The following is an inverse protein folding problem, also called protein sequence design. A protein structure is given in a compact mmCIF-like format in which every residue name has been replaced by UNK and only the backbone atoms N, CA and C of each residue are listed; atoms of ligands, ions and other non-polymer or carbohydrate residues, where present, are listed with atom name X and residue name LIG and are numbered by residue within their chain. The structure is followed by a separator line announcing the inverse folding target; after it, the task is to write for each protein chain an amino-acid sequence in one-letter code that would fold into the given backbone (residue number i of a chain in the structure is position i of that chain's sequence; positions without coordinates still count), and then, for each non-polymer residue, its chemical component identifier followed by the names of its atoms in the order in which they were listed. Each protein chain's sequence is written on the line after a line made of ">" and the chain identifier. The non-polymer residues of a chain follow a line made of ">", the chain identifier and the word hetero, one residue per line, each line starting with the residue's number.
data_IF_139770461790
#
_entry.id   IF_139770461790
#
_cell.length_a   1.000
_cell.length_b   1.000
_cell.length_c   1.000
_cell.angle_alpha   90.00
_cell.angle_beta   90.00
_cell.angle_gamma   90.00
#
_symmetry.space_group_name_H-M   'P 1'
#
loop_
_entity.id
_entity.type
_entity.pdbx_description
1 polymer ?
#
# COMPACT_ATOMS: atom_id res chain seq x y z
N UNK A 1 -25.79 -20.95 -4.73
CA UNK A 1 -23.82 -20.63 -5.33
C UNK A 1 -22.97 -20.81 -3.98
N UNK A 2 -22.07 -21.63 -4.46
CA UNK A 2 -20.98 -22.28 -3.58
C UNK A 2 -19.67 -22.15 -4.16
N UNK A 3 -18.80 -21.82 -2.94
CA UNK A 3 -17.55 -21.55 -3.24
C UNK A 3 -16.74 -23.25 -3.92
N UNK A 4 -16.38 -23.22 -5.28
CA UNK A 4 -16.30 -24.95 -5.39
C UNK A 4 -14.12 -24.53 -5.12
N UNK A 5 -13.58 -23.85 -5.34
CA UNK A 5 -11.92 -23.72 -5.71
C UNK A 5 -11.37 -22.18 -4.59
N UNK A 6 -10.73 -22.48 -4.22
CA UNK A 6 -9.66 -21.00 -3.74
C UNK A 6 -8.02 -21.78 -4.31
N UNK A 7 -8.12 -20.85 -5.27
CA UNK A 7 -6.11 -20.98 -5.68
C UNK A 7 -5.08 -19.47 -5.88
N UNK A 8 -3.75 -20.01 -5.29
CA UNK A 8 -3.15 -18.98 -5.06
C UNK A 8 -2.34 -18.99 -6.31
N UNK A 9 -2.01 -17.43 -7.38
CA UNK A 9 -1.07 -17.57 -8.34
C UNK A 9 -0.45 -16.50 -8.22
N UNK A 10 1.04 -16.47 -8.53
CA UNK A 10 2.10 -15.26 -8.54
C UNK A 10 2.65 -14.73 -9.53
N UNK A 11 3.13 -14.09 -9.98
CA UNK A 11 3.58 -13.24 -11.34
C UNK A 11 4.54 -12.44 -11.05
N UNK A 12 6.15 -12.54 -11.86
CA UNK A 12 7.29 -11.29 -11.55
C UNK A 12 6.62 -9.86 -11.97
N UNK A 13 6.91 -9.33 -10.82
CA UNK A 13 6.75 -8.20 -10.70
C UNK A 13 7.95 -7.15 -10.26
N UNK A 14 8.98 -7.71 -11.11
CA UNK A 14 10.38 -7.39 -11.64
C UNK A 14 11.59 -7.67 -10.14
N UNK A 15 11.54 -6.61 -9.13
CA UNK A 15 11.73 -6.40 -8.38
C UNK A 15 10.79 -6.69 -6.54
N UNK A 16 9.99 -7.88 -7.37
CA UNK A 16 8.93 -8.21 -6.19
C UNK A 16 8.13 -9.12 -6.82
N UNK A 17 7.04 -10.10 -6.02
CA UNK A 17 6.12 -10.70 -6.58
C UNK A 17 4.75 -10.17 -6.87
N UNK A 18 3.80 -10.84 -7.67
CA UNK A 18 2.47 -10.51 -7.10
C UNK A 18 1.68 -11.08 -6.80
N UNK A 19 1.28 -11.29 -6.16
CA UNK A 19 0.20 -12.80 -5.87
C UNK A 19 -1.31 -12.27 -5.74
N UNK A 20 -2.11 -13.71 -6.59
CA UNK A 20 -4.02 -13.19 -6.43
C UNK A 20 -3.87 -14.30 -6.28
N UNK A 21 -5.36 -14.75 -5.48
CA UNK A 21 -6.13 -15.64 -5.14
C UNK A 21 -7.25 -15.58 -6.67
N UNK A 22 -7.74 -16.21 -6.47
CA UNK A 22 -8.73 -16.89 -7.61
C UNK A 22 -9.92 -18.00 -6.53
N UNK A 23 -11.05 -17.40 -6.87
CA UNK A 23 -11.79 -18.36 -6.06
C UNK A 23 -13.42 -18.39 -6.95
N UNK A 24 -13.39 -19.73 -7.24
CA UNK A 24 -14.05 -19.91 -8.30
C UNK A 24 -15.51 -20.52 -7.45
N UNK A 25 -16.87 -20.70 -8.87
CA UNK A 25 -18.02 -20.79 -7.82
C UNK A 25 -18.65 -22.06 -8.90
N UNK A 26 -19.73 -22.67 -8.19
CA UNK A 26 -21.07 -23.70 -8.90
C UNK A 26 -21.54 -22.79 -9.98
N UNK A 27 -21.55 -21.84 -10.23
CA UNK A 27 -22.48 -20.75 -10.99
C UNK A 27 -21.21 -20.13 -12.25
N UNK A 28 -20.52 -20.32 -12.04
CA UNK A 28 -19.24 -19.85 -12.95
C UNK A 28 -18.96 -18.63 -13.35
N UNK A 29 -19.33 -17.78 -12.01
CA UNK A 29 -18.49 -16.99 -10.96
C UNK A 29 -17.22 -16.72 -10.83
N UNK A 30 -16.35 -16.05 -11.03
CA UNK A 30 -15.00 -16.35 -9.93
C UNK A 30 -14.64 -14.82 -9.81
N UNK A 31 -14.28 -14.54 -8.16
CA UNK A 31 -13.78 -13.48 -7.82
C UNK A 31 -12.34 -13.11 -7.96
N UNK A 32 -11.67 -12.47 -7.90
CA UNK A 32 -10.40 -12.18 -7.51
C UNK A 32 -9.83 -11.58 -6.26
N UNK A 33 -8.56 -11.41 -5.82
CA UNK A 33 -8.31 -10.30 -4.94
C UNK A 33 -6.46 -10.20 -5.52
N UNK A 34 -6.09 -9.76 -5.02
CA UNK A 34 -4.39 -9.00 -4.76
C UNK A 34 -4.22 -9.83 -3.27
N UNK A 35 -3.05 -10.09 -3.48
CA UNK A 35 -1.93 -10.24 -1.81
C UNK A 35 -0.99 -10.03 -1.91
N UNK A 36 -0.74 -9.36 -0.32
CA UNK A 36 0.97 -9.30 -0.82
C UNK A 36 2.05 -10.20 -0.85
N UNK A 37 2.71 -10.36 -2.04
CA UNK A 37 3.89 -11.69 -2.08
C UNK A 37 5.19 -10.77 -2.07
N UNK A 38 5.11 -10.03 -0.71
CA UNK A 38 6.66 -9.00 -0.41
C UNK A 38 7.95 -9.85 -0.23
N UNK A 39 9.01 -9.76 -1.29
CA UNK A 39 10.25 -10.89 -0.97
C UNK A 39 11.06 -10.75 0.58
N UNK A 40 10.41 -10.66 0.89
CA UNK A 40 10.70 -10.90 2.37
C UNK A 40 10.63 -11.69 3.06
N UNK A 41 11.08 -12.88 2.49
CA UNK A 41 11.16 -14.27 2.59
C UNK A 41 10.32 -14.92 3.42
N UNK A 42 8.49 -14.22 3.46
CA UNK A 42 7.53 -14.94 4.10
C UNK A 42 6.33 -15.05 2.81
N UNK A 43 6.86 -14.29 1.59
CA UNK A 43 5.58 -14.59 0.25
C UNK A 43 5.28 -16.17 0.26
N UNK A 44 6.43 -17.25 0.20
CA UNK A 44 5.58 -18.38 0.20
C UNK A 44 4.97 -18.63 1.71
N UNK A 45 4.97 -18.18 2.42
CA UNK A 45 4.19 -18.30 4.15
C UNK A 45 2.79 -18.16 3.71
N UNK A 46 2.43 -16.73 2.92
CA UNK A 46 1.24 -16.39 3.03
C UNK A 46 0.43 -17.24 2.26
N UNK A 47 0.65 -17.50 0.41
CA UNK A 47 0.37 -18.54 -0.33
C UNK A 47 -0.47 -19.59 0.23
N UNK A 48 0.86 -20.44 1.07
CA UNK A 48 0.60 -21.52 1.80
C UNK A 48 -0.78 -21.46 3.11
N UNK A 49 -0.91 -19.97 3.65
CA UNK A 49 -1.98 -20.23 4.71
C UNK A 49 -3.43 -20.04 4.08
N UNK A 50 -3.22 -19.27 2.96
CA UNK A 50 -4.09 -19.09 2.26
C UNK A 50 -5.10 -20.50 1.87
N UNK A 51 -4.03 -21.50 1.13
CA UNK A 51 -4.28 -22.42 0.43
C UNK A 51 -4.72 -23.65 1.82
N UNK A 52 -4.37 -23.20 2.86
CA UNK A 52 -4.23 -24.21 4.22
C UNK A 52 -5.97 -23.73 4.89
N UNK A 53 -6.09 -22.36 4.31
CA UNK A 53 -8.03 -21.94 5.22
C UNK A 53 -9.01 -22.28 3.95
N UNK A 54 -8.67 -22.78 2.30
CA UNK A 54 -9.02 -23.07 1.51
C UNK A 54 -10.57 -24.19 1.98
N UNK A 55 -9.79 -25.37 2.39
CA UNK A 55 -10.77 -26.41 2.26
C UNK A 55 -12.07 -25.88 3.52
N UNK A 56 -12.11 -25.37 4.57
CA UNK A 56 -12.66 -24.42 5.56
C UNK A 56 -13.82 -23.55 4.83
N UNK A 57 -13.49 -23.10 3.63
CA UNK A 57 -14.28 -21.93 3.05
C UNK A 57 -14.93 -22.94 1.75
N UNK A 58 -14.63 -23.95 1.03
CA UNK A 58 -15.05 -24.53 -0.01
C UNK A 58 -16.63 -25.06 0.44
N UNK A 59 -17.50 -25.03 -0.36
CA UNK A 59 -18.73 -25.24 -0.39
C UNK A 59 -19.68 -24.38 0.58
N UNK A 60 -19.36 -23.36 0.84
CA UNK A 60 -19.58 -22.19 1.62
C UNK A 60 -20.46 -21.43 0.41
N UNK A 61 -21.71 -20.45 1.02
CA UNK A 61 -21.85 -19.64 0.01
C UNK A 61 -21.24 -17.92 0.23
N UNK A 62 -20.49 -17.52 -0.71
CA UNK A 62 -19.29 -16.58 -1.42
C UNK A 62 -20.59 -15.20 -0.58
N UNK A 63 -21.48 -15.35 -1.03
CA UNK A 63 -22.14 -13.58 -0.31
C UNK A 63 -22.23 -14.04 1.18
N UNK A 64 -22.11 -14.52 1.63
CA UNK A 64 -22.29 -14.84 3.81
C UNK A 64 -21.24 -14.10 3.92
N UNK A 65 -19.95 -12.96 3.29
CA UNK A 65 -18.65 -13.21 3.44
C UNK A 65 -18.38 -12.99 5.46
N UNK A 66 -19.30 -11.94 5.92
CA UNK A 66 -19.21 -12.21 7.81
C UNK A 66 -19.21 -13.65 7.74
N UNK A 67 -20.24 -14.41 8.10
CA UNK A 67 -19.92 -15.90 8.19
C UNK A 67 -18.69 -16.50 7.77
N UNK A 68 -18.38 -16.43 6.53
CA UNK A 68 -16.81 -17.46 6.30
C UNK A 68 -16.05 -16.35 6.71
N UNK A 69 -15.80 -15.37 7.25
CA UNK A 69 -14.31 -14.00 7.98
C UNK A 69 -14.85 -14.75 9.34
N UNK A 70 -16.18 -14.60 10.06
CA UNK A 70 -15.85 -14.94 11.34
C UNK A 70 -15.42 -16.65 11.63
N UNK A 71 -15.62 -17.40 10.72
CA UNK A 71 -15.49 -18.58 10.94
C UNK A 71 -13.71 -18.57 11.19
N UNK A 72 -13.43 -18.10 10.02
CA UNK A 72 -11.86 -18.24 9.40
C UNK A 72 -10.88 -17.72 10.98
N UNK A 73 -11.78 -16.34 11.32
CA UNK A 73 -11.01 -15.67 12.59
C UNK A 73 -11.56 -16.61 14.07
N UNK A 74 -12.28 -17.19 13.90
CA UNK A 74 -12.43 -18.83 15.28
C UNK A 74 -11.32 -19.51 15.16
N UNK A 75 -11.06 -20.04 14.09
CA UNK A 75 -10.57 -21.25 14.21
C UNK A 75 -8.75 -20.86 13.91
N UNK A 76 -8.47 -19.60 13.77
CA UNK A 76 -7.13 -19.26 13.68
C UNK A 76 -7.01 -18.28 15.19
N UNK A 77 -7.89 -18.07 15.90
CA UNK A 77 -7.78 -17.40 16.80
C UNK A 77 -6.42 -17.43 17.90
N UNK A 78 -5.95 -18.68 17.91
CA UNK A 78 -4.51 -18.73 18.28
C UNK A 78 -3.34 -18.41 17.52
N UNK A 79 -3.46 -17.39 16.20
CA UNK A 79 -2.41 -17.52 15.47
C UNK A 79 -3.07 -15.78 15.27
N UNK A 80 -3.50 -15.32 15.73
CA UNK A 80 -3.89 -14.23 14.93
C UNK A 80 -3.06 -12.99 14.96
N UNK A 81 -3.17 -12.28 13.70
CA UNK A 81 -2.08 -11.24 13.16
C UNK A 81 -1.53 -11.28 12.51
N UNK A 82 -1.19 -10.41 11.77
CA UNK A 82 0.00 -10.76 10.37
C UNK A 82 -0.49 -11.47 9.58
N UNK A 83 -0.01 -12.53 8.72
CA UNK A 83 -0.25 -13.63 7.60
C UNK A 83 -1.44 -14.07 7.95
N UNK A 84 -2.17 -14.39 9.30
CA UNK A 84 -3.21 -15.14 9.32
C UNK A 84 -4.35 -14.02 8.96
N UNK A 85 -4.57 -12.62 9.28
CA UNK A 85 -5.12 -11.25 8.87
C UNK A 85 -5.09 -11.15 7.31
N UNK A 86 -3.78 -11.53 6.65
CA UNK A 86 -3.81 -11.09 5.46
C UNK A 86 -4.31 -12.12 4.34
N UNK A 87 -4.21 -13.40 4.96
CA UNK A 87 -5.50 -14.68 4.66
C UNK A 87 -6.46 -14.34 4.32
N UNK A 88 -7.20 -14.40 5.79
CA UNK A 88 -8.32 -14.01 5.60
C UNK A 88 -9.03 -12.68 4.76
N UNK A 89 -7.82 -11.40 4.63
CA UNK A 89 -8.25 -10.56 4.07
C UNK A 89 -8.22 -10.85 2.45
N UNK A 90 -7.53 -11.34 2.13
CA UNK A 90 -7.06 -11.95 0.65
C UNK A 90 -8.46 -12.79 0.33
N UNK A 91 -8.65 -13.85 1.00
CA UNK A 91 -10.46 -14.39 1.09
C UNK A 91 -11.68 -13.60 0.62
N UNK A 92 -11.65 -12.50 1.64
CA UNK A 92 -12.43 -12.18 2.04
C UNK A 92 -12.79 -11.07 0.72
N UNK A 93 -11.96 -10.29 0.41
CA UNK A 93 -11.42 -9.86 -0.84
C UNK A 93 -12.05 -9.90 -2.27
N UNK A 94 -11.86 -11.53 -2.53
CA UNK A 94 -11.88 -11.86 -3.73
C UNK A 94 -13.67 -12.65 -3.04
N UNK A 95 -14.39 -12.80 -2.06
CA UNK A 95 -15.50 -12.94 -1.95
C UNK A 95 -16.45 -11.89 -2.21
N UNK A 96 -15.77 -10.35 -2.07
CA UNK A 96 -16.58 -9.24 -2.12
C UNK A 96 -16.87 -9.38 -4.13
N UNK A 97 -15.50 -9.70 -4.78
CA UNK A 97 -15.52 -9.54 -6.21
C UNK A 97 -16.68 -10.09 -6.76
N UNK A 98 -16.83 -11.75 -6.06
CA UNK A 98 -18.14 -12.44 -6.28
C UNK A 98 -19.44 -11.63 -6.07
N UNK A 99 -19.14 -10.83 -5.00
CA UNK A 99 -20.86 -10.63 -4.61
C UNK A 99 -21.20 -9.68 -5.31
N UNK A 100 -20.09 -8.59 -5.69
CA UNK A 100 -20.40 -7.66 -6.66
C UNK A 100 -20.98 -8.32 -8.09
N UNK A 101 -20.74 -8.56 -8.38
CA UNK A 101 -20.22 -9.21 -9.84
C UNK A 101 -21.87 -10.24 -10.09
N UNK A 102 -22.40 -11.26 -8.70
CA UNK A 102 -23.33 -12.05 -8.55
C UNK A 102 -24.68 -11.32 -8.63
N UNK A 103 -24.72 -9.33 -8.32
CA UNK A 103 -25.53 -8.56 -7.41
C UNK A 103 -25.37 -7.41 -9.34
N UNK A 104 -24.38 -7.63 -9.80
CA UNK A 104 -24.30 -6.85 -11.35
C UNK A 104 -23.76 -5.84 -10.51
N UNK A 105 -23.31 -5.38 -9.74
CA UNK A 105 -22.85 -4.09 -8.76
C UNK A 105 -21.32 -3.73 -8.49
N UNK A 106 -20.31 -2.63 -8.56
CA UNK A 106 -19.27 -2.47 -8.20
C UNK A 106 -19.15 -2.85 -6.60
N UNK A 107 -17.99 -2.90 -5.98
CA UNK A 107 -17.44 -3.43 -4.79
C UNK A 107 -18.08 -2.58 -3.94
N UNK A 108 -17.75 -1.06 -4.39
CA UNK A 108 -17.81 0.44 -3.32
C UNK A 108 -19.39 0.60 -3.02
N UNK A 109 -20.29 -0.35 -4.08
CA UNK A 109 -21.77 -0.13 -3.99
C UNK A 109 -22.55 -0.88 -2.70
N UNK A 110 -21.86 -2.08 -2.46
CA UNK A 110 -22.43 -2.79 -1.58
C UNK A 110 -21.90 -2.48 -0.16
N UNK A 111 -21.06 -1.45 -0.11
CA UNK A 111 -20.77 -0.46 1.59
C UNK A 111 -21.61 1.00 1.02
N UNK A 112 -22.54 1.37 0.43
CA UNK A 112 -23.20 2.63 0.25
C UNK A 112 -22.38 3.76 -0.40
N UNK A 113 -21.20 3.08 -1.38
CA UNK A 113 -20.79 4.12 -1.86
C UNK A 113 -21.20 4.14 -3.43
N UNK A 114 -20.51 5.49 -3.87
CA UNK A 114 -19.50 6.54 -3.73
C UNK A 114 -19.31 7.52 -3.43
N UNK A 115 -18.77 7.55 -2.36
CA UNK A 115 -18.62 9.21 -1.93
C UNK A 115 -18.21 10.44 -3.27
N UNK A 116 -17.24 9.38 -3.45
CA UNK A 116 -15.92 10.42 -4.63
C UNK A 116 -15.65 9.37 -5.61
N UNK A 117 -15.84 10.03 -7.28
CA UNK A 117 -16.14 9.16 -8.30
C UNK A 117 -14.55 9.28 -8.85
N UNK A 118 -13.61 9.98 -8.38
CA UNK A 118 -12.42 10.32 -8.95
C UNK A 118 -11.43 10.48 -7.40
N UNK A 119 -10.36 9.66 -7.96
CA UNK A 119 -9.42 9.17 -6.12
C UNK A 119 -8.37 10.06 -6.42
N UNK A 120 -7.57 10.93 -5.99
CA UNK A 120 -6.71 11.87 -5.75
C UNK A 120 -5.37 10.47 -5.70
N UNK A 121 -4.33 10.77 -6.31
CA UNK A 121 -3.39 9.65 -6.43
C UNK A 121 -1.97 10.92 -5.82
N UNK A 122 -1.16 10.37 -5.36
CA UNK A 122 0.38 10.63 -4.86
C UNK A 122 0.81 9.73 -5.08
N UNK A 123 2.14 10.13 -5.84
CA UNK A 123 3.36 9.11 -7.04
C UNK A 123 3.96 8.52 -5.81
N UNK A 124 3.95 7.06 -5.45
CA UNK A 124 5.09 6.63 -4.55
C UNK A 124 6.35 6.53 -4.86
N UNK A 125 7.47 6.00 -3.84
CA UNK A 125 8.66 5.99 -4.51
C UNK A 125 9.20 6.81 -5.71
N UNK A 126 8.67 8.05 -5.23
CA UNK A 126 9.25 9.16 -6.50
C UNK A 126 10.84 9.39 -6.18
N UNK A 127 11.18 8.84 -7.44
CA UNK A 127 12.57 8.58 -7.70
C UNK A 127 13.41 7.61 -7.13
N UNK A 128 12.99 7.02 -5.60
CA UNK A 128 13.64 5.68 -5.67
C UNK A 128 13.67 4.39 -6.42
N UNK A 129 12.31 4.02 -6.45
CA UNK A 129 12.62 3.14 -7.82
C UNK A 129 13.46 3.29 -9.25
N UNK A 130 13.19 4.63 -9.68
CA UNK A 130 14.75 4.97 -10.70
C UNK A 130 16.28 5.40 -10.07
N UNK A 131 15.85 5.10 -8.68
CA UNK A 131 17.79 4.73 -8.61
C UNK A 131 18.01 3.91 -8.44
N UNK A 132 17.24 2.76 -8.53
CA UNK A 132 17.72 0.70 -7.74
C UNK A 132 17.28 0.49 -9.35
N UNK A 133 15.91 0.35 -10.00
CA UNK A 133 15.56 -0.17 -11.09
C UNK A 133 15.40 0.21 -12.23
N UNK A 134 15.79 0.94 -13.09
CA UNK A 134 15.79 2.26 -13.72
C UNK A 134 15.84 1.01 -15.31
N UNK A 135 17.02 0.63 -15.14
CA UNK A 135 17.15 -0.73 -16.32
C UNK A 135 15.86 -1.35 -16.80
N UNK A 136 15.59 -2.45 -15.24
CA UNK A 136 14.18 -3.06 -15.42
C UNK A 136 12.78 -2.61 -16.21
N UNK A 137 12.82 -1.17 -15.72
CA UNK A 137 11.56 -0.75 -15.95
C UNK A 137 11.83 -0.12 -17.40
N UNK A 138 13.00 0.09 -18.14
CA UNK A 138 13.07 0.66 -19.22
C UNK A 138 12.93 2.59 -19.09
N UNK A 139 13.17 2.92 -17.94
CA UNK A 139 13.40 4.36 -17.89
C UNK A 139 14.53 5.17 -17.78
N UNK A 140 14.80 6.48 -17.17
CA UNK A 140 15.63 7.55 -17.27
C UNK A 140 16.66 6.69 -15.59
N UNK A 141 17.67 6.63 -15.63
CA UNK A 141 17.74 6.37 -14.46
C UNK A 141 18.17 8.03 -13.53
N UNK A 142 17.50 8.09 -12.15
CA UNK A 142 17.94 8.93 -11.21
C UNK A 142 19.23 8.61 -10.46
N UNK A 143 20.13 9.49 -11.04
CA UNK A 143 21.64 9.44 -10.38
C UNK A 143 21.93 10.57 -9.72
N UNK A 144 21.58 11.75 -9.63
CA UNK A 144 22.08 13.08 -9.09
C UNK A 144 20.73 13.49 -8.15
N UNK A 145 21.19 14.68 -7.91
CA UNK A 145 20.04 15.71 -6.93
C UNK A 145 19.36 16.51 -8.35
N UNK A 146 19.94 16.13 -9.04
CA UNK A 146 19.76 17.36 -10.40
C UNK A 146 18.76 16.60 -11.19
N UNK A 147 18.68 15.45 -11.71
CA UNK A 147 17.91 14.52 -11.85
C UNK A 147 16.65 14.31 -10.84
N UNK A 148 17.03 14.18 -9.87
CA UNK A 148 15.98 14.13 -8.62
C UNK A 148 14.95 15.55 -9.13
N UNK A 149 15.46 16.58 -9.40
CA UNK A 149 15.06 18.16 -9.52
C UNK A 149 13.66 17.72 -10.90
N UNK A 150 14.76 17.05 -12.10
CA UNK A 150 13.83 16.65 -13.31
C UNK A 150 12.73 16.26 -12.90
N UNK A 151 13.22 15.05 -12.38
CA UNK A 151 12.02 13.91 -11.94
C UNK A 151 10.54 14.50 -10.92
N UNK A 152 10.49 15.70 -9.96
CA UNK A 152 9.76 16.79 -9.90
C UNK A 152 9.44 16.99 -10.84
N UNK A 153 9.59 17.61 -11.22
CA UNK A 153 9.40 18.41 -12.49
C UNK A 153 8.35 17.84 -13.49
N UNK A 154 8.79 16.28 -13.56
CA UNK A 154 7.98 15.37 -14.49
C UNK A 154 6.36 15.17 -13.55
N UNK A 155 6.86 15.01 -11.92
CA UNK A 155 5.30 14.31 -11.27
C UNK A 155 4.70 15.66 -11.28
N UNK A 156 4.90 17.01 -11.45
CA UNK A 156 3.86 18.31 -11.77
C UNK A 156 3.54 18.48 -13.07
N UNK A 157 4.35 17.75 -14.34
CA UNK A 157 3.54 17.87 -15.59
C UNK A 157 2.79 16.58 -15.86
N UNK A 158 2.74 15.47 -15.17
CA UNK A 158 1.72 14.34 -15.36
C UNK A 158 0.58 14.77 -14.21
N UNK A 159 0.70 15.78 -13.28
CA UNK A 159 -0.60 16.46 -13.22
C UNK A 159 -1.03 15.72 -11.48
N UNK A 160 0.23 15.24 -11.20
CA UNK A 160 -0.17 14.75 -9.47
C UNK A 160 0.04 15.46 -8.66
N UNK A 161 -0.37 15.47 -7.93
CA UNK A 161 -1.18 17.10 -6.56
C UNK A 161 0.12 16.71 -5.30
N UNK A 162 0.59 15.01 -5.40
CA UNK A 162 1.83 15.16 -4.53
C UNK A 162 2.83 14.11 -4.93
N UNK A 163 3.58 13.92 -3.90
CA UNK A 163 4.58 12.95 -3.90
C UNK A 163 4.97 11.90 -3.20
N UNK A 164 5.92 10.85 -2.65
CA UNK A 164 6.58 10.25 -1.59
C UNK A 164 7.83 10.07 -2.14
N UNK A 165 8.54 10.03 -1.28
CA UNK A 165 10.23 9.59 -1.31
C UNK A 165 10.57 9.17 -0.19
N UNK A 166 12.31 8.50 -0.49
CA UNK A 166 12.38 7.84 0.66
C UNK A 166 14.01 8.79 0.53
N UNK A 167 14.63 8.60 1.76
CA UNK A 167 15.74 9.68 1.56
C UNK A 167 16.82 9.05 0.78
N UNK A 168 17.57 9.73 0.10
CA UNK A 168 18.68 9.28 -0.95
C UNK A 168 19.58 9.97 -0.45
N UNK A 169 20.68 9.10 -0.63
CA UNK A 169 21.93 9.40 0.23
C UNK A 169 22.95 9.77 -1.38
N UNK A 170 23.39 10.79 -1.50
CA UNK A 170 24.44 11.59 -2.73
C UNK A 170 26.02 10.23 -2.56
N UNK A 171 26.46 9.72 -3.44
CA UNK A 171 27.48 8.83 -3.06
C UNK A 171 28.52 9.12 -4.35
N UNK A 172 29.65 8.88 -4.50
CA UNK A 172 30.45 8.59 -5.77
C UNK A 172 30.05 7.49 -7.00
N UNK A 173 29.00 7.12 -6.62
CA UNK A 173 28.32 6.08 -7.13
C UNK A 173 27.38 6.64 -8.04
N UNK A 174 26.63 7.91 -7.22
CA UNK A 174 25.55 8.41 -7.58
C UNK A 174 24.79 8.41 -6.17
N UNK A 175 23.54 8.24 -6.46
CA UNK A 175 22.24 8.39 -5.53
C UNK A 175 21.69 6.62 -5.00
N UNK A 176 21.88 6.51 -4.16
CA UNK A 176 21.20 5.37 -3.13
C UNK A 176 19.92 5.55 -1.69
N UNK A 177 19.26 4.59 -1.83
CA UNK A 177 18.43 5.13 -0.76
C UNK A 177 18.84 4.40 0.82
N UNK A 178 18.66 5.22 1.53
CA UNK A 178 18.83 4.74 2.77
C UNK A 178 17.37 3.93 3.47
N UNK A 179 17.56 2.57 3.48
CA UNK A 179 16.89 2.37 4.53
C UNK A 179 17.59 1.32 5.54
N UNK A 180 18.44 1.33 6.16
CA UNK A 180 18.88 0.19 7.28
C UNK A 180 17.62 -0.26 8.36
N UNK A 181 16.27 -0.23 8.02
CA UNK A 181 15.56 -1.09 8.74
C UNK A 181 15.65 -2.46 7.80
N UNK A 182 15.56 -2.44 6.15
CA UNK A 182 15.56 -3.11 5.73
C UNK A 182 16.81 -4.65 5.60
N UNK A 183 17.78 -3.85 6.08
CA UNK A 183 19.50 -3.99 6.44
C UNK A 183 19.24 -5.33 6.83
N UNK A 184 20.88 -6.32 6.40
CA UNK A 184 20.89 -7.69 6.50
C UNK A 184 21.61 -8.37 8.00
N UNK A 185 22.35 -6.31 8.91
CA UNK A 185 23.32 -6.91 9.50
C UNK A 185 23.58 -6.82 10.93
N UNK A 186 23.89 -7.96 11.55
CA UNK A 186 23.40 -8.22 13.03
C UNK A 186 23.83 -7.25 14.05
N UNK A 187 22.64 -6.89 14.49
CA UNK A 187 22.70 -5.84 15.76
C UNK A 187 21.79 -4.38 15.41
N UNK A 188 21.81 -4.39 14.38
CA UNK A 188 21.04 -3.45 13.45
C UNK A 188 21.58 -2.14 13.76
N UNK A 189 23.00 -1.82 14.04
CA UNK A 189 23.54 0.02 14.12
C UNK A 189 22.88 0.66 13.53
N UNK A 190 22.84 0.63 12.02
CA UNK A 190 22.20 0.84 10.93
C UNK A 190 21.06 1.92 11.50
N UNK A 191 20.29 1.09 12.34
CA UNK A 191 19.14 2.16 12.42
C UNK A 191 19.35 3.32 13.52
N UNK A 192 20.50 3.65 13.62
CA UNK A 192 20.88 4.97 14.13
C UNK A 192 20.43 6.18 12.83
N UNK A 193 20.45 7.16 13.07
CA UNK A 193 20.47 8.34 12.57
C UNK A 193 22.12 8.50 12.45
N UNK A 194 22.78 9.25 11.76
CA UNK A 194 24.03 9.90 11.62
C UNK A 194 23.79 11.47 10.55
N UNK A 195 24.88 11.91 10.43
CA UNK A 195 24.82 13.23 9.99
C UNK A 195 24.66 13.42 8.14
N UNK A 196 25.52 12.66 7.54
CA UNK A 196 24.90 12.17 6.75
C UNK A 196 23.50 11.58 6.16
N UNK A 197 22.75 10.98 6.96
CA UNK A 197 21.47 10.14 6.87
C UNK A 197 20.75 11.82 6.81
N UNK A 198 21.18 12.67 7.73
CA UNK A 198 19.76 13.89 7.70
C UNK A 198 20.28 15.17 6.29
N UNK A 199 22.07 14.99 6.27
CA UNK A 199 21.76 16.05 5.01
C UNK A 199 21.18 15.50 3.84
N UNK A 200 21.38 13.77 4.07
CA UNK A 200 20.82 13.21 2.81
C UNK A 200 18.87 13.73 2.72
N UNK A 201 18.32 13.62 3.60
CA UNK A 201 16.91 14.28 3.72
C UNK A 201 16.80 15.14 3.21
N UNK A 202 17.56 16.39 3.65
CA UNK A 202 17.09 17.98 3.37
C UNK A 202 17.66 17.47 1.83
N UNK A 203 19.00 17.03 1.13
CA UNK A 203 18.92 17.41 -0.43
C UNK A 203 18.36 16.51 -0.99
N UNK A 204 17.34 15.69 -0.32
CA UNK A 204 16.54 14.90 -1.33
C UNK A 204 15.21 16.04 -1.50
N UNK A 205 14.74 16.25 -0.56
CA UNK A 205 13.69 16.90 -0.26
C UNK A 205 13.55 18.62 -1.26
N UNK A 206 15.20 19.03 -0.92
CA UNK A 206 15.60 20.42 -1.88
C UNK A 206 15.29 20.24 -3.06
N UNK A 207 15.51 19.31 -3.81
CA UNK A 207 15.89 18.73 -5.16
C UNK A 207 14.85 18.40 -5.33
N UNK A 208 13.20 17.66 -5.19
CA UNK A 208 11.79 17.15 -5.18
C UNK A 208 11.02 18.59 -5.20
N UNK A 209 11.72 19.54 -4.31
CA UNK A 209 11.29 20.94 -4.26
C UNK A 209 11.44 21.89 -5.54
N UNK A 210 12.41 21.76 -5.58
CA UNK A 210 12.69 22.75 -7.01
C UNK A 210 12.52 22.34 -8.10
N UNK A 211 12.01 20.41 -8.33
CA UNK A 211 11.22 20.67 -9.52
C UNK A 211 9.73 20.60 -9.54
N UNK A 212 9.22 19.78 -8.49
CA UNK A 212 7.85 19.76 -8.64
C UNK A 212 7.32 20.84 -8.27
N UNK A 213 8.05 22.18 -7.32
CA UNK A 213 7.52 23.69 -7.29
C UNK A 213 6.68 23.50 -6.19
N UNK A 214 6.45 25.11 -5.20
CA UNK A 214 5.57 25.09 -3.79
C UNK A 214 4.09 24.23 -4.04
N UNK A 215 3.35 24.01 -4.95
CA UNK A 215 2.08 23.77 -5.04
C UNK A 215 1.62 22.04 -5.04
N UNK A 216 3.57 21.42 -5.39
CA UNK A 216 2.72 19.70 -5.13
C UNK A 216 3.21 19.54 -3.33
N UNK A 217 2.60 18.75 -3.27
CA UNK A 217 2.62 18.17 -1.88
C UNK A 217 4.11 17.01 -1.87
N UNK A 218 4.61 17.30 -0.70
CA UNK A 218 6.06 16.31 -0.62
C UNK A 218 5.33 16.01 0.39
N UNK A 219 5.99 14.07 0.57
CA UNK A 219 5.94 13.25 1.97
C UNK A 219 7.43 12.33 1.63
N UNK A 220 7.71 12.49 2.89
CA UNK A 220 8.79 11.25 3.18
C UNK A 220 8.55 10.29 4.02
N UNK A 221 8.95 9.52 3.52
CA UNK A 221 8.72 7.51 3.94
C UNK A 221 10.03 7.38 4.32
N UNK A 222 10.24 7.17 5.91
CA UNK A 222 11.13 6.70 6.13
C UNK A 222 11.27 5.61 7.22
N UNK A 223 9.59 5.00 6.89
CA UNK A 223 9.49 3.57 7.09
C UNK A 223 10.03 3.30 8.76
N UNK A 224 10.35 1.76 8.85
CA UNK A 224 11.04 1.35 10.18
C UNK A 224 12.37 1.95 10.45
N UNK A 225 12.61 2.93 10.01
CA UNK A 225 14.25 2.50 9.49
C UNK A 225 15.60 3.42 10.65
N UNK A 226 14.63 3.54 11.79
CA UNK A 226 15.43 4.17 12.85
C UNK A 226 14.56 4.28 14.45
N UNK A 227 15.62 4.68 15.04
CA UNK A 227 14.60 4.97 16.23
C UNK A 227 14.19 5.75 16.54
N UNK A 228 13.54 5.90 17.81
CA UNK A 228 12.90 7.42 17.89
C UNK A 228 13.10 8.68 17.74
N UNK A 229 14.34 8.94 18.75
CA UNK A 229 15.35 10.09 18.77
C UNK A 229 15.59 10.24 16.95
N UNK A 230 16.03 8.95 15.98
CA UNK A 230 15.89 9.19 14.81
C UNK A 230 15.43 9.54 14.00
N UNK A 231 14.22 9.30 14.36
CA UNK A 231 12.69 10.07 13.98
C UNK A 231 12.48 11.34 13.69
N UNK A 232 12.51 11.61 15.54
CA UNK A 232 12.57 12.94 16.00
C UNK A 232 13.50 14.03 15.15
N UNK A 233 14.68 13.65 15.21
CA UNK A 233 16.01 14.06 14.67
C UNK A 233 15.67 14.61 12.76
N UNK A 234 14.95 13.58 12.48
CA UNK A 234 14.75 14.09 11.10
C UNK A 234 13.42 14.95 10.83
N UNK A 235 12.33 14.95 11.45
CA UNK A 235 11.54 15.30 11.75
C UNK A 235 11.71 17.01 12.11
N UNK A 236 12.84 16.89 12.94
CA UNK A 236 13.63 18.88 12.72
C UNK A 236 13.62 19.23 11.88
N UNK A 237 14.82 18.19 11.08
CA UNK A 237 15.74 18.84 9.85
C UNK A 237 14.99 18.81 8.36
N UNK A 238 13.63 18.36 8.68
CA UNK A 238 12.35 18.76 7.50
C UNK A 238 11.64 19.33 7.92
N UNK A 239 11.90 20.40 8.58
CA UNK A 239 10.68 21.32 8.94
C UNK A 239 10.80 22.32 7.87
N UNK A 240 11.77 22.77 7.41
CA UNK A 240 11.48 23.85 6.65
C UNK A 240 10.74 23.65 4.77
N UNK A 241 10.93 22.39 4.41
CA UNK A 241 10.12 21.48 3.63
C UNK A 241 8.41 21.78 3.42
N UNK A 242 7.89 22.27 4.59
CA UNK A 242 6.56 21.87 4.86
C UNK A 242 5.91 20.59 4.31
N UNK A 243 5.96 19.51 4.43
CA UNK A 243 5.70 18.37 4.29
C UNK A 243 4.19 17.79 4.85
N UNK A 244 3.33 17.43 3.52
CA UNK A 244 2.34 17.09 3.53
C UNK A 244 1.92 15.88 4.70
N UNK A 245 3.06 15.11 4.72
CA UNK A 245 3.32 14.16 6.27
C UNK A 245 4.67 13.50 6.44
N UNK A 246 5.05 13.21 6.98
CA UNK A 246 6.18 12.41 7.71
C UNK A 246 6.00 11.10 7.51
N UNK A 247 6.08 10.45 6.98
CA UNK A 247 5.25 8.62 7.21
C UNK A 247 6.91 8.50 8.35
N UNK A 248 6.43 7.28 9.09
CA UNK A 248 7.09 6.63 9.73
C UNK A 248 6.20 5.47 10.87
N UNK A 249 7.45 4.05 10.71
CA UNK A 249 6.29 3.21 11.43
C UNK A 249 7.06 2.83 13.10
N UNK A 250 6.57 2.61 13.73
CA UNK A 250 6.79 2.27 15.22
C UNK A 250 6.24 1.59 15.91
N UNK A 251 6.31 0.29 16.86
CA UNK A 251 5.40 -0.57 17.31
C UNK A 251 4.84 -0.59 18.53
N UNK A 252 5.47 0.95 18.77
CA UNK A 252 4.77 1.69 20.11
C UNK A 252 4.39 3.04 20.31
N UNK A 253 2.49 2.87 20.55
CA UNK A 253 2.09 4.35 20.24
C UNK A 253 2.26 5.71 21.35
N UNK A 254 3.08 5.38 22.20
CA UNK A 254 3.74 6.12 23.31
C UNK A 254 4.66 6.75 22.41
N UNK A 255 5.79 6.07 22.10
CA UNK A 255 6.70 6.81 21.29
C UNK A 255 6.29 7.57 19.81
N UNK A 256 5.43 6.89 19.23
CA UNK A 256 4.74 7.71 17.72
C UNK A 256 4.23 8.91 18.65
N UNK A 257 3.56 9.08 19.73
CA UNK A 257 2.68 10.02 20.21
C UNK A 257 3.50 11.23 20.72
N UNK A 258 4.94 11.11 21.20
CA UNK A 258 5.70 11.45 21.86
C UNK A 258 6.67 12.17 19.94
N UNK A 259 6.81 11.51 19.05
CA UNK A 259 6.90 12.38 17.60
C UNK A 259 5.79 13.42 17.64
N UNK A 260 5.08 12.85 17.22
CA UNK A 260 4.22 13.79 16.78
C UNK A 260 3.70 15.21 17.79
N UNK A 261 3.94 14.95 18.62
CA UNK A 261 3.86 16.16 19.68
C UNK A 261 5.21 17.17 19.26
N UNK A 262 6.16 17.21 18.53
CA UNK A 262 7.36 17.62 18.60
C UNK A 262 7.42 17.73 16.82
N UNK A 263 6.85 17.20 16.23
CA UNK A 263 6.83 17.32 14.73
C UNK A 263 6.17 18.14 14.07
N UNK A 264 6.75 18.83 13.12
CA UNK A 264 6.62 20.57 13.23
C UNK A 264 5.54 19.87 11.60
N UNK A 265 5.08 18.99 11.10
CA UNK A 265 4.32 18.34 10.15
C UNK A 265 3.28 17.17 10.40
N UNK A 266 2.52 16.86 9.96
CA UNK A 266 1.49 15.83 9.98
C UNK A 266 2.51 14.73 10.13
N UNK A 267 2.15 13.69 10.85
CA UNK A 267 2.58 12.56 10.84
C UNK A 267 1.74 11.16 9.96
N UNK A 268 2.25 10.51 9.11
CA UNK A 268 1.64 9.51 8.73
C UNK A 268 2.17 7.87 9.70
N UNK A 269 1.01 6.28 9.63
CA UNK A 269 1.95 5.80 10.30
C UNK A 269 0.70 4.64 10.38
N UNK A 270 1.40 3.50 11.32
CA UNK A 270 0.07 2.30 11.21
C UNK A 270 0.16 1.37 9.72
N UNK A 271 1.16 1.74 8.59
CA UNK A 271 1.09 0.53 7.56
C UNK A 271 1.13 -0.78 8.06
N UNK A 272 2.03 -0.84 8.70
CA UNK A 272 2.52 -2.95 9.54
C UNK A 272 1.06 -3.44 10.19
N UNK A 273 -0.35 -2.71 10.98
CA UNK A 273 -1.04 -3.07 11.69
C UNK A 273 -1.62 -3.81 11.18
N UNK A 274 -2.15 -4.77 11.22
CA UNK A 274 -3.77 -5.64 11.05
C UNK A 274 -4.60 -5.90 12.15
N UNK A 275 -5.62 -5.46 12.01
CA UNK A 275 -7.21 -5.45 12.08
C UNK A 275 -7.27 -4.30 13.23
N UNK A 276 -8.25 -3.64 13.48
CA UNK A 276 -8.76 -2.58 14.46
C UNK A 276 -8.35 -2.59 15.45
N UNK A 277 -8.14 -3.79 15.79
CA UNK A 277 -7.68 -3.76 17.40
C UNK A 277 -6.10 -3.45 17.75
N UNK A 278 -5.13 -3.56 16.57
CA UNK A 278 -3.94 -3.06 16.49
C UNK A 278 -4.10 -1.50 16.47
N UNK A 279 -4.96 -1.05 15.57
CA UNK A 279 -4.96 0.61 15.49
C UNK A 279 -5.75 0.80 16.63
N UNK A 280 -6.26 0.44 17.52
CA UNK A 280 -6.92 0.50 18.34
C UNK A 280 -6.11 2.03 19.26
N UNK A 281 -5.41 1.36 20.03
CA UNK A 281 -3.58 1.95 20.74
C UNK A 281 -3.49 3.59 20.09
N UNK A 282 -3.26 3.16 19.05
CA UNK A 282 -2.52 4.43 18.17
C UNK A 282 -3.44 5.47 18.03
N UNK A 283 -4.75 5.08 18.04
CA UNK A 283 -5.65 6.27 17.85
C UNK A 283 -6.17 7.16 19.31
N UNK A 284 -6.17 6.11 20.79
CA UNK A 284 -6.40 6.53 21.69
C UNK A 284 -5.01 6.98 22.44
N UNK A 285 -4.49 6.92 21.79
CA UNK A 285 -2.96 7.81 22.04
C UNK A 285 -2.98 9.48 21.35
N UNK A 286 -3.64 9.49 20.16
CA UNK A 286 -3.24 10.51 19.06
C UNK A 286 -2.49 10.52 18.47
N UNK A 287 -1.66 9.18 18.44
CA UNK A 287 0.21 9.22 17.72
C UNK A 287 0.21 9.86 16.09
N UNK A 288 -1.31 9.62 15.51
CA UNK A 288 -0.40 10.62 14.25
C UNK A 288 -1.71 11.20 13.72
N UNK A 289 -1.82 11.68 12.48
CA UNK A 289 -3.02 13.10 11.37
C UNK A 289 -3.38 12.08 10.86
N UNK A 290 -2.08 10.70 9.65
CA UNK A 290 -3.50 10.00 8.99
C UNK A 290 -2.63 8.82 9.07
N UNK A 291 -3.70 8.04 9.53
CA UNK A 291 -3.63 6.16 9.53
C UNK A 291 -3.27 5.74 8.29
N UNK A 292 -2.27 5.04 7.97
CA UNK A 292 -2.10 4.29 6.58
C UNK A 292 -2.73 3.03 6.71
N UNK A 293 -3.45 2.75 6.21
CA UNK A 293 -4.32 0.94 6.10
C UNK A 293 -4.22 0.43 4.45
N UNK A 294 -3.43 -0.73 4.99
CA UNK A 294 -3.37 -1.66 3.64
C UNK A 294 -4.81 -2.00 3.75
N UNK A 295 -5.50 -2.84 2.58
CA UNK A 295 -6.53 -3.03 2.17
C UNK A 295 -6.47 -4.06 1.80
N UNK A 296 -5.28 -4.79 1.38
CA UNK A 296 -4.72 -5.86 1.42
C UNK A 296 -4.53 -7.04 2.01
N UNK A 297 -4.26 -6.06 3.41
CA UNK A 297 -3.90 -6.95 4.53
C UNK A 297 -4.65 -7.08 5.74
N UNK A 298 -5.69 -6.39 5.86
CA UNK A 298 -6.79 -6.05 6.38
C UNK A 298 -8.16 -6.48 5.76
N UNK A 299 -8.48 -6.48 4.36
CA UNK A 299 -9.78 -6.86 3.75
C UNK A 299 -10.18 -5.19 3.78
N UNK A 300 -10.64 -5.13 2.16
CA UNK A 300 -12.18 -4.11 2.57
C UNK A 300 -12.89 -3.51 3.53
N UNK A 301 -13.53 -4.88 4.24
CA UNK A 301 -14.78 -4.45 5.54
C UNK A 301 -13.85 -3.95 6.35
N UNK A 302 -13.09 -4.58 7.00
CA UNK A 302 -12.13 -4.30 7.92
C UNK A 302 -11.46 -2.98 7.60
N UNK A 303 -11.53 -2.96 6.85
CA UNK A 303 -10.27 -1.62 6.12
C UNK A 303 -11.17 -0.33 6.24
N UNK A 304 -12.54 -0.19 6.14
CA UNK A 304 -13.87 0.39 6.36
C UNK A 304 -14.40 0.43 7.69
N UNK A 305 -13.96 -0.32 8.69
CA UNK A 305 -14.02 -0.42 9.79
C UNK A 305 -12.87 0.45 10.70
N UNK A 306 -11.97 0.02 9.71
CA UNK A 306 -10.83 1.17 11.34
C UNK A 306 -10.78 2.75 10.37
N UNK A 307 -11.21 2.73 9.21
CA UNK A 307 -11.78 4.22 8.76
C UNK A 307 -12.72 5.10 9.63
N UNK A 308 -14.08 4.37 9.94
CA UNK A 308 -14.64 4.96 10.58
C UNK A 308 -14.43 4.68 12.40
N UNK A 309 -13.53 3.76 12.68
CA UNK A 309 -12.69 4.53 13.98
C UNK A 309 -11.73 5.37 14.19
N UNK A 310 -11.03 6.03 13.14
CA UNK A 310 -10.08 6.54 12.96
C UNK A 310 -10.76 8.00 13.38
N UNK A 311 -12.01 8.13 12.22
CA UNK A 311 -13.06 9.18 12.21
C UNK A 311 -13.25 10.00 13.90
N UNK A 312 -13.50 8.81 14.32
CA UNK A 312 -13.91 9.18 15.69
C UNK A 312 -12.95 9.92 16.48
N UNK A 313 -11.65 9.64 16.26
CA UNK A 313 -10.58 10.55 16.82
C UNK A 313 -10.30 11.42 15.91
N UNK A 314 -10.96 12.18 14.92
CA UNK A 314 -10.47 13.01 13.65
C UNK A 314 -8.63 12.68 13.01
N UNK A 315 -8.67 11.56 12.57
CA UNK A 315 -7.31 11.52 11.82
C UNK A 315 -8.20 10.95 10.54
N UNK A 316 -7.61 11.20 9.83
CA UNK A 316 -7.54 10.99 7.87
C UNK A 316 -7.08 9.61 8.29
N UNK A 317 -7.20 8.72 6.62
CA UNK A 317 -7.01 7.57 6.22
C UNK A 317 -6.28 8.01 5.18
N UNK A 318 -5.14 6.77 4.52
CA UNK A 318 -5.06 6.69 3.45
C UNK A 318 -4.17 5.33 3.11
N UNK A 319 -4.64 4.80 1.88
CA UNK A 319 -4.36 3.43 1.40
C UNK A 319 -2.91 3.32 0.81
N UNK A 320 -2.41 2.66 2.03
CA UNK A 320 -0.93 1.50 1.82
C UNK A 320 -1.08 0.97 0.21
N UNK A 321 -0.55 1.22 -0.55
CA UNK A 321 -0.48 0.54 -2.01
C UNK A 321 0.47 0.84 -2.90
N UNK A 322 1.63 -0.47 -2.98
CA UNK A 322 2.77 -0.50 -3.62
C UNK A 322 2.73 -2.13 -4.74
N UNK A 323 1.51 -1.92 -4.79
CA UNK A 323 1.55 -3.27 -5.76
C UNK A 323 0.71 -3.31 -7.37
N UNK A 324 -0.05 -4.45 -7.95
CA UNK A 324 -0.36 -4.64 -8.90
C UNK A 324 -1.49 -3.24 -9.11
N UNK A 325 -2.34 -3.32 -10.87
CA UNK A 325 -3.49 -2.83 -10.64
C UNK A 325 -4.79 -3.21 -9.92
N UNK A 326 -4.90 -4.58 -9.90
CA UNK A 326 -5.91 -5.37 -8.72
C UNK A 326 -6.03 -4.44 -7.74
N UNK A 327 -4.61 -4.29 -7.31
CA UNK A 327 -4.77 -3.72 -5.38
C UNK A 327 -4.93 -2.34 -5.78
N UNK A 328 -4.56 -1.95 -7.02
CA UNK A 328 -4.33 -0.29 -7.07
C UNK A 328 -6.28 -0.14 -7.50
N UNK A 329 -6.94 -1.04 -7.66
CA UNK A 329 -8.17 -1.08 -7.66
C UNK A 329 -9.05 -1.47 -6.67
N UNK A 330 -8.67 -2.18 -5.88
CA UNK A 330 -9.41 -2.47 -4.35
C UNK A 330 -9.07 -1.09 -3.59
N UNK A 331 -8.02 -0.59 -3.58
CA UNK A 331 -7.55 0.56 -2.54
C UNK A 331 -8.48 1.67 -3.17
N UNK A 332 -8.80 1.73 -4.48
CA UNK A 332 -9.72 2.93 -5.19
C UNK A 332 -11.36 2.46 -4.58
N UNK A 333 -11.72 1.44 -4.73
CA UNK A 333 -12.76 1.05 -4.08
C UNK A 333 -13.18 1.40 -2.66
N UNK A 334 -12.23 1.38 -1.82
CA UNK A 334 -12.17 1.59 -0.23
C UNK A 334 -12.11 3.28 0.08
N UNK A 335 -11.09 3.51 -1.01
CA UNK A 335 -11.04 5.14 -1.09
C UNK A 335 -11.90 6.11 -1.11
N UNK A 336 -13.20 5.49 -2.37
CA UNK A 336 -14.35 5.87 -2.98
C UNK A 336 -15.35 5.92 -1.70
N UNK A 337 -15.58 4.87 -0.47
CA UNK A 337 -16.48 4.75 0.47
C UNK A 337 -16.21 5.56 1.61
N UNK A 338 -14.35 5.35 2.13
CA UNK A 338 -13.97 6.37 3.44
C UNK A 338 -14.21 7.66 3.27
N UNK A 339 -14.98 7.90 3.81
CA UNK A 339 -15.59 9.75 4.09
C UNK A 339 -14.40 10.16 4.35
N UNK A 340 -13.47 9.87 5.47
CA UNK A 340 -12.27 10.58 6.17
C UNK A 340 -10.96 10.75 5.05
N UNK A 341 -10.68 9.91 4.27
CA UNK A 341 -9.97 9.75 2.59
C UNK A 341 -9.46 10.51 2.50
N UNK A 342 -7.99 10.92 2.78
CA UNK A 342 -7.12 12.37 2.44
C UNK A 342 -6.80 12.02 0.39
N UNK A 343 -5.72 11.03 0.46
CA UNK A 343 -5.49 11.12 -1.05
C UNK A 343 -4.40 9.39 -0.80
N UNK A 344 -4.86 8.49 -2.10
CA UNK A 344 -4.36 7.25 -2.45
C UNK A 344 -2.97 6.99 -2.86
N UNK A 345 -2.22 6.29 -2.24
CA UNK A 345 -0.96 5.37 -2.64
C UNK A 345 -0.94 4.73 -4.44
N UNK A 346 -0.03 5.54 -5.41
CA UNK A 346 0.06 4.53 -6.34
C UNK A 346 1.62 4.66 -6.79
N UNK A 347 2.10 3.32 -6.87
CA UNK A 347 3.68 2.97 -8.00
C UNK A 347 2.68 3.12 -9.31
N UNK A 348 3.63 4.74 -9.95
CA UNK A 348 3.22 4.61 -11.32
C UNK A 348 4.53 4.25 -11.94
N UNK A 349 6.19 4.12 -11.32
CA UNK A 349 7.04 3.72 -12.05
C UNK A 349 7.15 1.90 -11.53
N UNK A 350 6.64 1.26 -12.71
CA UNK A 350 6.57 0.12 -12.58
C UNK A 350 7.32 -1.05 -13.59
N UNK A 351 7.34 -2.40 -13.53
CA UNK A 351 7.40 -2.79 -14.90
C UNK A 351 6.86 -2.77 -16.21
N UNK A 352 7.65 -3.59 -16.89
CA UNK A 352 6.70 -2.95 -18.49
C UNK A 352 5.67 -3.77 -19.08
N UNK A 353 5.74 -4.87 -17.72
CA UNK A 353 4.42 -5.89 -18.28
C UNK A 353 3.54 -5.61 -17.50
N UNK A 354 3.76 -5.24 -15.96
CA UNK A 354 2.61 -4.76 -15.33
C UNK A 354 0.61 -4.57 -15.63
N UNK A 355 1.03 -4.32 -16.98
CA UNK A 355 -0.75 -3.89 -17.85
C UNK A 355 -0.93 -5.02 -18.41
N UNK A 356 -0.03 -6.34 -18.47
CA UNK A 356 -0.66 -7.93 -19.14
C UNK A 356 -1.63 -8.36 -18.11
N UNK A 357 -1.42 -8.66 -16.92
CA UNK A 357 -1.90 -8.64 -15.95
C UNK A 357 -3.25 -8.64 -15.54
N UNK A 358 -3.89 -7.68 -16.03
CA UNK A 358 -5.63 -7.50 -15.69
C UNK A 358 -6.28 -7.08 -17.23
N UNK A 359 -7.18 -7.18 -17.32
CA UNK A 359 -8.12 -7.55 -18.55
C UNK A 359 -8.26 -6.22 -18.69
N UNK A 360 -8.42 -5.18 -17.98
CA UNK A 360 -8.30 -3.38 -18.47
C UNK A 360 -7.61 -2.76 -17.31
N UNK A 361 -6.76 -2.19 -17.59
CA UNK A 361 -5.87 -0.84 -17.08
C UNK A 361 -6.64 0.28 -15.97
N UNK A 362 -6.49 0.35 -14.61
CA UNK A 362 -6.97 1.79 -14.76
C UNK A 362 -6.96 2.73 -14.77
N UNK A 363 -7.54 3.70 -15.31
CA UNK A 363 -7.70 4.93 -16.25
C UNK A 363 -6.92 6.31 -15.12
N UNK A 364 -6.34 6.71 -15.49
CA UNK A 364 -5.15 7.39 -14.58
C UNK A 364 -5.28 9.10 -15.33
N UNK A 365 -6.08 10.04 -15.05
CA UNK A 365 -6.01 11.28 -15.18
C UNK A 365 -5.69 12.46 -14.48
N UNK A 366 -4.42 13.21 -14.93
CA UNK A 366 -4.64 14.50 -14.14
C UNK A 366 -4.14 14.38 -12.72
N UNK A 367 -3.40 13.47 -12.49
CA UNK A 367 -3.28 12.62 -11.09
C UNK A 367 -4.50 11.76 -10.39
N UNK A 368 -5.40 11.56 -11.29
CA UNK A 368 -6.58 11.08 -10.61
C UNK A 368 -7.04 9.56 -10.92
N UNK A 369 -7.45 8.72 -10.18
CA UNK A 369 -7.71 7.31 -10.93
C UNK A 369 -9.52 7.52 -11.03
N UNK A 370 -9.71 6.96 -12.21
CA UNK A 370 -11.36 7.19 -12.63
C UNK A 370 -12.29 5.61 -11.81
N UNK A 371 -12.66 6.16 -10.92
CA UNK A 371 -13.74 4.57 -10.39
C UNK A 371 -13.85 3.85 -11.37
N UNK A 372 -13.67 2.57 -11.43
CA UNK A 372 -14.31 1.74 -12.42
C UNK A 372 -15.99 1.46 -11.50
N UNK A 373 -16.55 1.25 -13.28
CA UNK A 373 -18.10 1.35 -12.86
C UNK A 373 -18.76 -0.11 -13.06
N UNK A 374 -17.74 -0.92 -13.56
CA UNK A 374 -18.25 -2.80 -13.57
C UNK A 374 -18.53 -3.43 -12.60
N UNK A 375 -19.12 -4.31 -12.76
CA UNK A 375 -19.27 -5.36 -11.40
C UNK A 375 -17.87 -5.68 -10.79
N UNK A 376 -18.30 -6.49 -9.32
CA UNK A 376 -16.90 -6.68 -8.53
C UNK A 376 -16.18 -5.66 -8.12
N UNK A 377 -14.56 -5.86 -8.78
CA UNK A 377 -13.67 -4.68 -8.82
C UNK A 377 -13.66 -3.76 -10.23
N UNK A 378 -14.54 -4.27 -11.38
CA UNK A 378 -14.67 -3.42 -12.24
C UNK A 378 -13.63 -3.71 -13.31
N UNK A 379 -12.78 -4.91 -12.86
CA UNK A 379 -11.29 -5.51 -13.79
C UNK A 379 -11.39 -7.03 -13.07
N UNK A 380 -10.45 -7.56 -13.76
CA UNK A 380 -10.21 -8.68 -13.48
C UNK A 380 -8.75 -9.22 -13.83
N UNK A 381 -8.29 -10.54 -13.37
CA UNK A 381 -6.89 -10.88 -13.64
C UNK A 381 -7.00 -11.27 -14.77
N UNK A 382 -6.15 -11.15 -16.43
CA UNK A 382 -5.53 -12.28 -16.89
C UNK A 382 -4.75 -13.13 -16.56
N UNK A 383 -5.79 -14.30 -16.01
CA UNK A 383 -4.69 -15.69 -15.55
C UNK A 383 -4.05 -16.30 -16.79
N UNK A 384 -4.02 -16.28 -18.36
CA UNK A 384 -2.91 -16.95 -19.08
C UNK A 384 -1.45 -16.09 -19.14
N UNK A 385 -1.37 -14.77 -19.14
CA UNK A 385 -0.56 -13.52 -18.74
C UNK A 385 0.47 -13.88 -17.15
N UNK A 386 -0.52 -14.19 -16.46
CA UNK A 386 0.30 -14.29 -14.83
C UNK A 386 0.83 -15.50 -14.77
N UNK A 387 0.51 -16.58 -15.33
CA UNK A 387 1.15 -18.46 -15.31
C UNK A 387 2.13 -18.10 -16.31
N UNK A 388 2.11 -17.19 -17.72
CA UNK A 388 2.86 -17.23 -18.19
C UNK A 388 4.53 -16.36 -17.69
N UNK A 389 4.48 -15.55 -17.09
CA UNK A 389 5.17 -14.66 -16.51
C UNK A 389 5.33 -15.43 -14.79
N UNK A 390 6.12 -16.61 -14.27
CA UNK A 390 6.15 -16.93 -12.81
C UNK A 390 7.34 -15.80 -12.42
N UNK A 391 7.19 -16.02 -10.53
CA UNK A 391 7.75 -15.14 -10.72
C UNK A 391 9.68 -15.51 -10.18
N UNK A 392 10.17 -14.67 -10.46
CA UNK A 392 11.80 -15.03 -10.58
C UNK A 392 12.37 -16.05 -9.62
N UNK A 393 13.25 -17.04 -9.91
CA UNK A 393 13.74 -17.79 -8.59
C UNK A 393 15.01 -17.48 -8.18
#
# INVERSE_FOLDING_TARGET
>A
MKITGIETLSADGGWRSFGFVKATTDSAITGWSEYSESDNFCSAGLSRVINALAPIVIGRDPRRIEQVVSTLHVLTRQSRGGLIQQAIAAIENALLDIKGKDLGVPVYALFGGPVRERIPLYWTHAGTYRVQNAALMGLPKVASYDDLARFGEEVRQRGYKALKTNILLGTKAGLTAITPGFGVTPGWPELNWDQPALQAATATLAALRAGAGPETGLMLDINFNFKTEGFARIADVVAPYNLSWLELDIHDPASLALIRKHAPCPLASCETLCHRRDFKPYFEAYAMEVAIIDVLWNGLAESLMIAAMAEVYEVNVAPHNYYSHLASVMSAHFSAVAANFRIMETDVDSIPWRDEFVTAVPVVENGEMLLPAGPGWGIDINEPAVRARPPRA
#
